data_IF_726718354581
#
_entry.id   IF_726718354581
#
_cell.length_a   1.000
_cell.length_b   1.000
_cell.length_c   1.000
_cell.angle_alpha   90.00
_cell.angle_beta   90.00
_cell.angle_gamma   90.00
#
_symmetry.space_group_name_H-M   'P 1'
#
loop_
_entity.id
_entity.type
_entity.pdbx_description
1 polymer ?
#
# COMPACT_ATOMS: atom_id res chain seq x y z
N UNK A 1 -23.16 -25.45 -3.03
CA UNK A 1 -23.48 -24.89 -3.07
C UNK A 1 -23.28 -24.43 -3.00
N UNK A 2 -22.79 -24.59 -3.15
CA UNK A 2 -23.07 -23.94 -2.93
C UNK A 2 -22.67 -22.68 -2.16
N UNK A 3 -22.12 -22.63 -1.88
CA UNK A 3 -22.73 -21.91 -1.12
C UNK A 3 -21.27 -21.24 -1.28
N UNK A 4 -20.93 -20.97 -1.82
CA UNK A 4 -20.82 -20.28 -1.88
C UNK A 4 -20.40 -19.62 -2.59
N UNK A 5 -21.55 -19.73 -2.57
CA UNK A 5 -21.85 -19.02 -3.76
C UNK A 5 -21.86 -17.85 -2.96
N UNK A 6 -22.42 -18.12 -2.38
CA UNK A 6 -23.32 -17.16 -2.22
C UNK A 6 -22.08 -15.91 -1.57
N UNK A 7 -21.12 -16.23 -1.51
CA UNK A 7 -20.67 -15.91 -0.98
C UNK A 7 -20.00 -14.87 -1.74
N UNK A 8 -19.03 -14.01 -1.34
CA UNK A 8 -18.45 -12.92 -2.28
C UNK A 8 -17.33 -13.34 -2.84
N UNK A 9 -17.63 -13.44 -3.94
CA UNK A 9 -16.62 -13.37 -5.17
C UNK A 9 -16.03 -12.39 -4.99
N UNK A 10 -14.52 -12.38 -4.60
CA UNK A 10 -14.07 -11.18 -5.32
C UNK A 10 -13.80 -11.31 -6.56
N UNK A 11 -14.02 -10.09 -7.45
CA UNK A 11 -13.56 -9.97 -8.91
C UNK A 11 -12.66 -8.75 -9.12
N UNK A 12 -11.66 -8.95 -9.98
CA UNK A 12 -10.90 -7.86 -10.11
C UNK A 12 -11.37 -6.79 -10.72
N UNK A 13 -11.12 -5.66 -10.47
CA UNK A 13 -11.45 -4.78 -11.12
C UNK A 13 -10.69 -3.40 -11.73
N UNK A 14 -9.92 -3.82 -11.54
CA UNK A 14 -8.63 -3.19 -12.47
C UNK A 14 -7.04 -3.49 -11.54
N UNK A 15 -6.02 -2.99 -12.78
CA UNK A 15 -4.96 -3.68 -11.93
C UNK A 15 -4.04 -2.46 -11.91
N UNK A 16 -2.84 -1.97 -11.01
CA UNK A 16 -1.92 -1.01 -11.13
C UNK A 16 -0.56 -1.97 -10.60
N UNK A 17 0.08 -1.67 -11.06
CA UNK A 17 1.67 -2.11 -11.54
C UNK A 17 2.76 -1.25 -11.30
N UNK A 18 3.87 -1.31 -10.23
CA UNK A 18 5.13 -0.10 -10.50
C UNK A 18 6.03 -1.69 -11.22
N UNK A 19 6.90 -0.67 -11.70
CA UNK A 19 8.25 -1.14 -11.97
C UNK A 19 9.16 -0.41 -11.63
N UNK A 20 10.02 -0.92 -11.33
CA UNK A 20 11.49 0.12 -10.66
C UNK A 20 12.51 -0.51 -11.40
N UNK A 21 13.13 0.84 -12.03
CA UNK A 21 14.55 0.32 -13.03
C UNK A 21 15.91 1.24 -12.60
N UNK A 22 16.90 0.67 -12.58
CA UNK A 22 18.19 1.33 -12.22
C UNK A 22 19.19 1.21 -12.94
N UNK A 23 20.40 1.98 -13.24
CA UNK A 23 21.42 1.71 -13.86
C UNK A 23 22.19 0.97 -12.69
N UNK A 24 23.62 1.24 -13.07
CA UNK A 24 24.52 0.52 -11.81
C UNK A 24 24.61 1.02 -11.02
N UNK A 25 24.32 2.61 -10.76
CA UNK A 25 24.12 3.01 -9.72
C UNK A 25 23.19 2.91 -8.78
N UNK A 26 22.92 2.67 -7.98
CA UNK A 26 21.20 2.51 -7.17
C UNK A 26 20.74 3.52 -6.92
N UNK A 27 21.40 4.20 -6.97
CA UNK A 27 21.10 5.97 -5.95
C UNK A 27 19.99 5.95 -6.90
N UNK A 28 19.66 6.58 -8.42
CA UNK A 28 18.94 7.08 -9.02
C UNK A 28 18.28 6.07 -9.72
N UNK A 29 16.97 5.77 -9.27
CA UNK A 29 16.02 4.82 -9.86
C UNK A 29 14.93 5.75 -11.15
N UNK A 30 13.96 5.21 -11.37
CA UNK A 30 12.76 5.32 -12.20
C UNK A 30 12.07 3.89 -11.49
N UNK A 31 10.50 4.70 -11.28
CA UNK A 31 9.52 4.09 -11.55
C UNK A 31 8.53 4.41 -12.20
N UNK A 32 7.98 3.19 -12.62
CA UNK A 32 6.97 3.56 -13.87
C UNK A 32 5.17 2.82 -13.29
N UNK A 33 4.40 3.43 -13.28
CA UNK A 33 3.17 2.98 -12.87
C UNK A 33 2.31 2.46 -14.62
N UNK A 34 1.65 1.17 -14.34
CA UNK A 34 0.77 0.95 -15.88
C UNK A 34 -0.80 0.80 -14.64
N UNK A 35 -1.28 0.65 -15.79
CA UNK A 35 -2.92 0.33 -15.55
C UNK A 35 -3.53 -0.94 -16.29
N UNK A 36 -4.38 -1.80 -15.66
CA UNK A 36 -5.34 -2.24 -16.60
C UNK A 36 -7.07 -2.31 -16.53
N UNK A 37 -7.33 -2.42 -17.00
CA UNK A 37 -8.33 -2.69 -16.52
C UNK A 37 -9.15 -3.61 -17.63
N UNK A 38 -10.39 -4.33 -17.53
CA UNK A 38 -10.66 -5.56 -18.81
C UNK A 38 -9.58 -5.82 -19.23
N UNK A 39 -8.31 -5.98 -18.50
CA UNK A 39 -7.45 -7.06 -19.70
C UNK A 39 -6.40 -5.82 -20.27
N UNK A 40 -6.53 -4.67 -20.37
CA UNK A 40 -6.65 -4.00 -21.22
C UNK A 40 -5.79 -2.80 -20.81
N UNK A 41 -4.67 -2.49 -20.96
CA UNK A 41 -3.98 -1.04 -21.13
C UNK A 41 -4.27 0.04 -20.55
N UNK A 42 -4.44 0.83 -19.63
CA UNK A 42 -4.89 2.36 -19.82
C UNK A 42 -4.74 3.28 -18.86
N UNK A 43 -5.09 4.80 -19.21
CA UNK A 43 -4.03 5.84 -18.13
C UNK A 43 -5.47 5.92 -17.07
N UNK A 44 -4.55 6.07 -15.75
CA UNK A 44 -5.20 6.84 -14.56
C UNK A 44 -6.31 7.95 -14.39
N UNK A 45 -5.70 8.47 -16.28
CA UNK A 45 -6.39 9.72 -16.49
C UNK A 45 -8.22 9.75 -16.68
N UNK A 46 -8.27 8.44 -17.53
CA UNK A 46 -9.31 7.57 -17.59
C UNK A 46 -9.99 7.36 -16.83
N UNK A 47 -9.70 7.06 -15.51
CA UNK A 47 -10.52 6.86 -14.25
C UNK A 47 -11.61 7.59 -13.88
N UNK A 48 -12.63 7.21 -13.13
CA UNK A 48 -13.36 7.93 -12.69
C UNK A 48 -13.34 7.85 -11.23
N UNK A 49 -14.34 9.01 -10.68
CA UNK A 49 -13.89 9.46 -9.77
C UNK A 49 -13.81 8.04 -8.36
N UNK A 50 -14.69 7.03 -8.73
CA UNK A 50 -14.50 5.84 -8.15
C UNK A 50 -13.39 5.07 -7.73
N UNK A 51 -13.03 5.03 -9.30
CA UNK A 51 -11.53 3.90 -9.44
C UNK A 51 -10.66 5.01 -9.10
N UNK A 52 -10.84 5.76 -9.08
CA UNK A 52 -9.63 7.02 -8.49
C UNK A 52 -9.50 6.92 -6.99
N UNK A 53 -10.36 6.83 -6.20
CA UNK A 53 -10.67 7.00 -5.11
C UNK A 53 -9.92 5.68 -4.77
N UNK A 54 -10.24 4.57 -5.23
CA UNK A 54 -9.78 3.05 -4.80
C UNK A 54 -8.04 2.96 -4.95
N UNK A 55 -7.86 3.89 -5.83
CA UNK A 55 -6.39 3.91 -6.19
C UNK A 55 -5.57 4.44 -5.29
N UNK A 56 -6.46 5.22 -4.90
CA UNK A 56 -5.66 6.38 -3.83
C UNK A 56 -5.52 5.36 -2.51
N UNK A 57 -6.73 4.89 -2.25
CA UNK A 57 -6.51 4.05 -0.61
C UNK A 57 -6.01 2.95 -0.75
N UNK A 58 -5.82 2.44 -1.80
CA UNK A 58 -5.42 1.02 -2.28
C UNK A 58 -3.57 0.85 -2.06
N UNK A 59 -2.81 2.01 -2.59
CA UNK A 59 -1.50 2.11 -2.88
C UNK A 59 -1.15 2.99 -1.30
N UNK A 60 -2.13 3.64 -0.06
CA UNK A 60 -1.69 3.77 0.44
C UNK A 60 -1.78 2.94 1.63
N UNK A 61 -2.81 2.16 1.32
CA UNK A 61 -2.31 0.98 2.17
C UNK A 61 -0.59 -0.44 1.53
N UNK A 62 -0.76 -0.27 0.45
CA UNK A 62 0.65 -1.00 0.28
C UNK A 62 1.54 0.35 0.69
N UNK A 63 1.40 1.68 0.50
CA UNK A 63 2.58 2.03 1.59
C UNK A 63 2.61 1.87 2.65
N UNK A 64 1.49 1.53 3.14
CA UNK A 64 1.89 1.68 4.61
C UNK A 64 2.57 0.42 5.20
N UNK A 65 2.49 -1.26 3.99
CA UNK A 65 2.84 -1.99 4.33
C UNK A 65 4.51 -2.32 4.33
N UNK A 66 4.99 -1.46 3.35
CA UNK A 66 6.61 -1.29 2.81
C UNK A 66 6.77 -0.63 3.59
N UNK A 67 6.30 0.73 4.13
CA UNK A 67 7.14 1.82 5.41
C UNK A 67 6.80 0.67 6.59
N UNK A 68 6.06 -0.19 7.07
CA UNK A 68 6.78 -0.62 7.97
C UNK A 68 7.92 -1.90 7.80
N UNK A 69 7.96 -2.66 7.09
CA UNK A 69 9.03 -3.20 6.40
C UNK A 69 10.40 -2.52 6.32
N UNK A 70 10.17 -1.19 5.69
CA UNK A 70 11.59 -0.19 5.79
C UNK A 70 11.90 0.02 7.25
N UNK A 71 11.20 0.49 7.53
CA UNK A 71 11.76 1.03 8.80
C UNK A 71 11.90 0.17 10.07
N UNK A 72 11.59 -1.74 9.98
CA UNK A 72 12.11 -2.59 10.29
C UNK A 72 13.40 -2.80 9.77
N UNK A 73 13.47 -2.62 8.83
CA UNK A 73 14.63 -3.32 7.88
C UNK A 73 15.79 -2.10 8.80
N UNK A 74 15.13 -0.78 8.83
CA UNK A 74 16.76 -0.02 9.26
C UNK A 74 16.97 -0.21 10.72
N UNK A 75 15.83 -0.30 11.45
CA UNK A 75 16.22 -0.75 12.61
C UNK A 75 17.09 -1.76 13.34
N UNK A 76 16.90 -3.23 12.38
CA UNK A 76 17.48 -4.21 12.36
C UNK A 76 18.51 -4.38 11.66
N UNK A 77 18.86 -3.79 10.95
CA UNK A 77 20.48 -3.08 11.06
C UNK A 77 21.10 -1.90 11.10
N UNK A 78 20.63 -1.46 12.76
CA UNK A 78 21.47 -0.85 13.62
C UNK A 78 21.40 0.54 12.66
N UNK A 79 20.61 1.27 11.92
CA UNK A 79 20.21 2.51 11.30
C UNK A 79 19.02 3.51 12.04
N UNK A 80 18.85 2.80 12.75
CA UNK A 80 17.54 3.54 14.07
C UNK A 80 17.47 3.30 14.92
N UNK A 81 17.62 4.03 15.75
CA UNK A 81 17.02 3.81 17.28
C UNK A 81 16.11 3.11 17.92
N UNK A 82 16.62 2.56 18.67
CA UNK A 82 15.00 1.70 19.64
C UNK A 82 13.86 2.57 20.04
N UNK A 83 14.54 3.71 20.39
CA UNK A 83 13.62 4.77 20.73
C UNK A 83 12.47 5.49 19.48
N UNK A 84 13.42 5.57 18.06
CA UNK A 84 12.77 5.71 16.89
C UNK A 84 11.64 5.12 16.77
N UNK A 85 12.19 3.88 16.20
CA UNK A 85 11.50 2.56 16.06
C UNK A 85 10.21 2.47 16.51
N UNK A 86 10.07 2.67 18.51
CA UNK A 86 9.43 2.27 18.92
C UNK A 86 8.15 3.37 18.81
N UNK A 87 9.04 5.09 18.26
CA UNK A 87 8.09 5.62 17.84
C UNK A 87 7.33 5.93 17.06
N UNK A 88 8.06 5.29 16.17
CA UNK A 88 7.15 5.03 14.62
C UNK A 88 5.99 3.64 14.73
N UNK A 89 6.84 2.51 15.00
CA UNK A 89 5.54 1.59 15.39
C UNK A 89 4.48 1.55 16.38
N UNK A 90 4.71 2.41 17.15
CA UNK A 90 3.88 2.35 18.01
C UNK A 90 2.53 3.54 16.88
N UNK A 91 2.69 4.44 16.53
CA UNK A 91 2.31 5.36 15.39
C UNK A 91 1.20 4.29 14.30
N UNK A 92 2.43 3.60 14.12
CA UNK A 92 1.65 2.55 12.80
C UNK A 92 0.81 1.87 12.62
N UNK A 93 1.14 1.47 14.15
CA UNK A 93 0.56 0.01 14.59
C UNK A 93 -0.69 0.46 15.20
N UNK A 94 -1.02 1.55 15.52
CA UNK A 94 -2.44 2.14 15.84
C UNK A 94 -3.61 2.32 14.80
N UNK A 95 -2.53 2.81 13.60
CA UNK A 95 -3.30 3.49 12.33
C UNK A 95 -4.70 2.78 11.74
N UNK A 96 -4.50 1.71 11.88
CA UNK A 96 -5.35 0.83 11.34
C UNK A 96 -6.52 -0.17 12.06
N UNK A 97 -5.99 -0.30 13.21
CA UNK A 97 -7.33 -0.17 14.34
C UNK A 97 -7.64 0.56 15.07
N UNK A 98 -6.96 2.15 15.26
CA UNK A 98 -6.79 2.77 16.18
C UNK A 98 -7.97 3.66 15.96
N UNK A 99 -8.21 3.96 14.43
CA UNK A 99 -9.75 4.50 14.59
C UNK A 99 -10.27 4.39 15.02
N UNK A 100 -10.61 2.76 15.33
CA UNK A 100 -11.74 2.13 15.73
C UNK A 100 -11.67 2.63 17.22
N UNK A 101 -10.56 2.70 17.81
CA UNK A 101 -10.86 2.55 18.98
C UNK A 101 -10.46 4.38 19.94
N UNK A 102 -9.60 4.62 18.80
CA UNK A 102 -9.27 5.50 20.12
C UNK A 102 -10.32 6.27 19.55
N UNK A 103 -10.27 6.59 19.60
CA UNK A 103 -11.10 7.07 19.76
C UNK A 103 -11.21 7.14 20.36
N UNK A 104 -11.86 6.80 20.65
CA UNK A 104 -12.20 6.65 21.42
C UNK A 104 -11.50 7.32 22.33
N UNK A 105 -11.43 6.96 23.06
CA UNK A 105 -10.45 7.81 23.62
C UNK A 105 -10.38 8.24 23.88
N UNK A 106 -10.63 8.20 23.59
CA UNK A 106 -10.61 9.44 24.07
C UNK A 106 -10.32 9.80 24.14
#
# INVERSE_FOLDING_TARGET
MEQNENEIKEKELFELSLTFTAGDDKKQFGVTMKAKKDGKETSLDLFDSDFLEMSYNGVKMVFSQITYLYVKNLHDTGRMSDKEYNAIMAHAGRQPQSEADNDEEK
#
